data_IF_506999643075
#
_entry.id   IF_506999643075
#
_cell.length_a   1.000
_cell.length_b   1.000
_cell.length_c   1.000
_cell.angle_alpha   90.00
_cell.angle_beta   90.00
_cell.angle_gamma   90.00
#
_symmetry.space_group_name_H-M   'P 1'
#
loop_
_entity.id
_entity.type
_entity.pdbx_description
1 polymer ?
#
# COMPACT_ATOMS: atom_id res chain seq x y z
N UNK A 1 14.59 17.38 -2.70
CA UNK A 1 14.55 15.80 -3.30
C UNK A 1 12.80 15.75 -3.15
N UNK A 2 12.30 14.85 -4.76
CA UNK A 2 11.04 14.84 -4.74
C UNK A 2 10.88 13.30 -3.18
N UNK A 3 9.70 12.96 -2.66
CA UNK A 3 9.81 11.96 -1.80
C UNK A 3 9.58 10.71 -2.37
N UNK A 4 9.73 9.88 -1.71
CA UNK A 4 9.99 8.52 -2.05
C UNK A 4 8.37 7.68 -2.37
N UNK A 5 8.46 6.51 -3.03
CA UNK A 5 7.25 5.65 -2.60
C UNK A 5 7.75 4.51 -2.16
N UNK A 6 6.26 4.13 -1.11
CA UNK A 6 6.46 3.09 -0.12
C UNK A 6 5.99 1.99 -1.11
N UNK A 7 6.08 0.83 -0.79
CA UNK A 7 5.44 -0.54 -1.05
C UNK A 7 4.70 -1.37 0.13
N UNK A 8 3.79 -1.52 -0.22
CA UNK A 8 2.77 -2.70 0.79
C UNK A 8 2.09 -3.70 0.58
N UNK A 9 2.57 -5.15 0.86
CA UNK A 9 1.96 -6.15 0.50
C UNK A 9 1.92 -7.34 1.97
N UNK A 10 0.56 -7.76 2.00
CA UNK A 10 0.18 -8.93 3.07
C UNK A 10 0.71 -10.33 1.96
N UNK A 11 0.76 -11.05 3.47
CA UNK A 11 1.76 -12.48 3.36
C UNK A 11 0.80 -13.08 4.32
N UNK A 12 0.97 -14.79 4.25
CA UNK A 12 0.70 -15.30 4.91
C UNK A 12 -0.82 -15.80 4.84
N UNK A 13 -1.60 -16.23 5.71
CA UNK A 13 -3.52 -16.40 5.92
C UNK A 13 -3.56 -14.80 6.53
N UNK A 14 -4.84 -14.45 5.66
CA UNK A 14 -5.48 -13.61 6.28
C UNK A 14 -6.25 -13.53 7.11
N UNK A 15 -6.47 -12.40 7.88
CA UNK A 15 -7.16 -12.72 9.20
C UNK A 15 -8.42 -11.48 9.26
N UNK A 16 -9.49 -11.25 10.21
CA UNK A 16 -10.76 -10.81 10.26
C UNK A 16 -9.93 -8.92 10.31
N UNK A 17 -9.15 -8.81 10.65
CA UNK A 17 -8.48 -7.65 10.87
C UNK A 17 -7.27 -6.93 10.20
N UNK A 18 -6.75 -7.78 9.03
CA UNK A 18 -5.51 -7.26 8.63
C UNK A 18 -5.62 -5.96 7.46
N UNK A 19 -6.86 -5.90 6.91
CA UNK A 19 -7.38 -4.28 6.30
C UNK A 19 -7.22 -3.32 7.33
N UNK A 20 -7.76 -3.58 8.53
CA UNK A 20 -7.76 -2.39 9.04
C UNK A 20 -5.93 -1.85 9.39
N UNK A 21 -4.95 -2.61 8.92
CA UNK A 21 -3.44 -2.83 9.16
C UNK A 21 -2.98 -1.83 7.71
N UNK A 22 -3.79 -1.97 6.46
CA UNK A 22 -3.76 -2.33 5.50
C UNK A 22 -4.29 -0.76 4.89
N UNK A 23 -5.04 0.21 5.96
CA UNK A 23 -5.99 0.90 5.86
C UNK A 23 -5.17 2.19 6.84
N UNK A 24 -4.52 1.86 8.14
CA UNK A 24 -3.66 2.75 8.52
C UNK A 24 -2.42 2.97 7.83
N UNK A 25 -1.66 1.97 7.15
CA UNK A 25 -0.85 2.59 6.14
C UNK A 25 -0.88 3.68 5.33
N UNK A 26 -1.89 3.30 4.56
CA UNK A 26 -2.72 4.10 3.30
C UNK A 26 -2.98 5.58 3.69
N UNK A 27 -3.83 5.64 4.79
CA UNK A 27 -4.02 6.74 5.30
C UNK A 27 -2.95 7.85 5.98
N UNK A 28 -2.22 6.72 6.50
CA UNK A 28 -1.09 7.82 7.19
C UNK A 28 -0.06 8.18 5.97
N UNK A 29 -0.15 7.52 4.98
CA UNK A 29 0.73 8.22 3.49
C UNK A 29 0.04 8.90 3.39
N UNK A 30 -1.31 8.94 2.94
CA UNK A 30 -2.04 10.01 2.57
C UNK A 30 -1.89 11.29 3.12
N UNK A 31 -1.70 11.70 4.57
CA UNK A 31 -1.92 12.86 5.57
C UNK A 31 -0.33 12.84 5.73
N UNK A 32 0.45 12.40 4.83
CA UNK A 32 2.01 12.70 4.85
C UNK A 32 2.85 12.86 3.57
N UNK A 33 2.01 13.64 2.26
CA UNK A 33 2.71 13.61 1.14
C UNK A 33 3.82 14.22 0.75
N UNK A 34 4.22 14.84 2.10
CA UNK A 34 5.87 15.90 2.11
C UNK A 34 7.20 14.80 2.65
N UNK A 35 6.57 13.02 2.98
CA UNK A 35 7.39 12.29 3.36
C UNK A 35 7.51 10.89 2.61
N UNK A 36 6.12 10.54 2.40
CA UNK A 36 6.35 9.37 1.30
C UNK A 36 5.16 9.79 -0.07
N UNK A 37 5.25 10.31 -0.95
CA UNK A 37 4.85 10.49 -2.35
C UNK A 37 3.55 9.48 -2.86
N UNK A 38 3.77 8.23 -2.32
CA UNK A 38 2.35 7.08 -2.81
C UNK A 38 2.78 6.17 -2.60
N UNK A 39 1.96 5.20 -2.38
CA UNK A 39 1.75 3.63 -1.79
C UNK A 39 1.46 2.55 -2.60
N UNK A 40 2.48 2.12 -3.55
CA UNK A 40 1.74 1.02 -4.19
C UNK A 40 1.36 -0.55 -3.27
N UNK A 41 0.52 -1.52 -3.65
CA UNK A 41 0.29 -2.54 -2.70
C UNK A 41 0.77 -4.02 -4.21
N UNK A 42 1.50 -5.00 -3.41
CA UNK A 42 1.62 -6.22 -4.45
C UNK A 42 0.31 -7.13 -4.65
N UNK A 43 -0.25 -7.00 -5.72
CA UNK A 43 -1.13 -8.31 -5.73
C UNK A 43 -0.65 -9.68 -5.71
N UNK A 44 -1.82 -10.02 -4.49
CA UNK A 44 -1.11 -11.55 -4.10
C UNK A 44 -0.32 -11.90 -2.91
N UNK A 45 -0.13 -10.60 -2.60
CA UNK A 45 1.07 -10.35 -1.78
C UNK A 45 2.43 -10.03 -2.40
N UNK A 46 3.50 -10.61 -1.87
CA UNK A 46 4.94 -10.10 -2.01
C UNK A 46 5.08 -11.20 -3.66
N UNK A 47 4.51 -12.01 -4.17
CA UNK A 47 4.24 -12.40 -5.69
C UNK A 47 4.16 -11.12 -6.79
N UNK A 48 3.31 -10.28 -6.24
CA UNK A 48 2.79 -8.89 -7.01
C UNK A 48 3.91 -8.38 -7.05
N UNK A 49 5.33 -8.14 -6.23
CA UNK A 49 6.23 -7.51 -6.32
C UNK A 49 7.22 -8.34 -7.37
N UNK A 50 7.26 -9.87 -7.24
CA UNK A 50 8.33 -10.23 -7.91
C UNK A 50 7.83 -9.97 -9.49
N UNK A 51 6.45 -10.14 -10.01
CA UNK A 51 5.70 -10.07 -10.60
C UNK A 51 5.82 -8.93 -11.51
N UNK A 52 6.14 -7.83 -10.73
CA UNK A 52 5.30 -6.13 -11.28
C UNK A 52 4.21 -6.34 -11.22
N UNK A 53 3.21 -7.25 -10.58
CA UNK A 53 1.42 -6.65 -10.74
C UNK A 53 1.32 -6.00 -9.26
N UNK A 54 1.54 -4.88 -9.61
CA UNK A 54 1.48 -3.67 -8.76
C UNK A 54 0.16 -3.06 -8.64
N UNK A 55 -1.00 -2.23 -7.59
CA UNK A 55 -2.12 -1.86 -7.50
C UNK A 55 -1.29 -0.17 -7.20
N UNK A 56 -2.01 0.40 -8.03
CA UNK A 56 -1.86 1.68 -7.45
C UNK A 56 -2.55 2.27 -6.29
N UNK A 57 -2.60 2.53 -5.04
CA UNK A 57 -3.53 3.05 -3.99
C UNK A 57 -4.50 4.37 -4.30
N UNK A 58 -3.41 5.04 -4.79
CA UNK A 58 -3.92 6.23 -5.51
C UNK A 58 -5.64 6.13 -5.78
N UNK A 59 -5.87 5.47 -6.78
CA UNK A 59 -6.80 4.68 -7.62
C UNK A 59 -8.16 4.73 -6.21
N UNK A 60 -8.11 4.25 -5.39
CA UNK A 60 -9.40 4.08 -4.43
C UNK A 60 -9.13 5.62 -4.00
N UNK A 61 -10.81 5.51 -3.60
CA UNK A 61 -11.33 6.83 -2.62
C UNK A 61 -11.01 6.39 -1.13
N UNK A 62 -11.72 7.33 -0.40
CA UNK A 62 -11.53 7.45 0.63
C UNK A 62 -12.53 6.67 1.63
N UNK A 63 -13.58 6.04 1.02
CA UNK A 63 -14.95 5.58 1.56
C UNK A 63 -15.12 4.99 2.75
#
# INVERSE_FOLDING_TARGET
MTAKNAFYAQSGGVTAVINASACGVIEAVRRHPGRIANVYAGRNGIIGALTEDLIDTNQESDV
#
